data_IF_001537739962
#
_entry.id   IF_001537739962
#
_cell.length_a   1.000
_cell.length_b   1.000
_cell.length_c   1.000
_cell.angle_alpha   90.00
_cell.angle_beta   90.00
_cell.angle_gamma   90.00
#
_symmetry.space_group_name_H-M   'P 1'
#
loop_
_entity.id
_entity.type
_entity.pdbx_description
1 polymer ?
#
# COMPACT_ATOMS: atom_id res chain seq x y z
N UNK A 1 -60.97 -10.51 16.46
CA UNK A 1 -61.43 -9.52 16.74
C UNK A 1 -61.17 -8.13 15.93
N UNK A 2 -62.15 -7.82 14.87
CA UNK A 2 -63.00 -7.06 14.91
C UNK A 2 -62.50 -5.98 14.63
N UNK A 3 -62.41 -5.01 14.04
CA UNK A 3 -63.36 -4.24 13.09
C UNK A 3 -64.44 -3.19 14.22
N UNK A 4 -64.13 -1.90 13.70
CA UNK A 4 -64.71 -0.69 14.28
C UNK A 4 -64.37 0.49 13.70
N UNK A 5 -64.82 1.23 12.43
CA UNK A 5 -66.01 2.24 11.99
C UNK A 5 -66.40 3.09 12.84
N UNK A 6 -66.76 4.52 12.63
CA UNK A 6 -67.75 4.42 11.38
C UNK A 6 -67.81 6.07 11.06
N UNK A 7 -68.44 6.56 9.76
CA UNK A 7 -69.25 7.81 9.64
C UNK A 7 -69.85 8.73 11.05
N UNK A 8 -70.00 10.19 10.18
CA UNK A 8 -70.73 10.71 9.69
C UNK A 8 -70.95 11.72 8.75
N UNK A 9 -72.50 11.45 8.25
CA UNK A 9 -73.21 12.95 7.14
C UNK A 9 -73.68 13.57 7.99
N UNK A 10 -73.58 14.92 7.29
CA UNK A 10 -75.27 15.75 7.44
C UNK A 10 -75.27 16.98 7.38
N UNK A 11 -75.73 17.71 5.91
CA UNK A 11 -76.91 18.19 6.06
C UNK A 11 -77.11 19.56 5.90
N UNK A 12 -76.87 20.44 4.77
CA UNK A 12 -78.08 21.79 4.53
C UNK A 12 -78.58 22.73 5.07
N UNK A 13 -78.59 24.13 4.35
CA UNK A 13 -79.72 24.99 4.72
C UNK A 13 -79.63 26.20 3.75
N UNK A 14 -80.15 26.46 2.55
CA UNK A 14 -81.01 27.44 1.90
C UNK A 14 -80.73 29.06 2.12
N UNK A 15 -81.89 29.50 1.17
CA UNK A 15 -81.68 30.57 0.30
C UNK A 15 -82.55 31.81 0.81
N UNK A 16 -82.59 32.91 0.12
CA UNK A 16 -83.13 34.06 -0.12
C UNK A 16 -82.21 35.43 0.36
N UNK A 17 -82.65 36.53 -0.59
CA UNK A 17 -83.19 36.30 -1.49
C UNK A 17 -82.68 38.18 -2.00
N UNK A 18 -82.72 39.05 -3.12
CA UNK A 18 -82.46 40.30 -4.01
C UNK A 18 -83.40 41.30 -3.26
N UNK A 19 -83.32 42.37 -4.11
CA UNK A 19 -82.62 43.21 -5.55
C UNK A 19 -82.20 44.73 -5.11
N UNK A 20 -82.76 45.63 -6.19
CA UNK A 20 -81.78 45.90 -6.91
C UNK A 20 -81.36 47.40 -7.34
N UNK A 21 -80.34 48.07 -8.34
CA UNK A 21 -80.22 48.84 -9.17
C UNK A 21 -78.99 49.79 -9.25
N UNK A 22 -78.46 49.82 -10.43
CA UNK A 22 -78.12 51.22 -11.17
C UNK A 22 -77.15 51.82 -12.15
N UNK A 23 -76.64 51.62 -13.08
CA UNK A 23 -75.97 51.37 -14.47
C UNK A 23 -74.65 52.57 -14.08
N UNK A 24 -73.43 52.25 -14.20
CA UNK A 24 -72.45 53.06 -14.69
C UNK A 24 -70.98 52.24 -14.92
N UNK A 25 -71.02 52.41 -16.37
CA UNK A 25 -69.71 52.52 -16.86
C UNK A 25 -68.60 51.25 -17.17
N UNK A 26 -68.90 50.52 -18.63
CA UNK A 26 -67.80 49.76 -19.01
C UNK A 26 -66.17 50.28 -19.31
N UNK A 27 -65.35 49.40 -18.27
CA UNK A 27 -63.77 49.72 -18.59
C UNK A 27 -63.20 48.16 -18.92
N UNK A 28 -62.60 47.99 -19.78
CA UNK A 28 -62.21 46.22 -19.70
C UNK A 28 -61.28 45.97 -18.74
N UNK A 29 -60.82 45.27 -17.85
CA UNK A 29 -60.04 44.50 -16.76
C UNK A 29 -59.10 44.26 -17.76
N UNK A 30 -58.11 45.48 -17.50
CA UNK A 30 -56.13 45.12 -17.27
C UNK A 30 -56.06 44.03 -16.87
N UNK A 31 -56.43 42.46 -17.12
CA UNK A 31 -55.80 41.63 -16.00
C UNK A 31 -55.30 40.15 -17.15
N UNK A 32 -54.31 40.50 -17.90
CA UNK A 32 -53.24 39.80 -18.76
C UNK A 32 -52.48 40.39 -19.73
N UNK A 33 -51.25 41.16 -18.38
CA UNK A 33 -49.94 41.48 -18.74
C UNK A 33 -49.12 41.76 -17.39
N UNK A 34 -49.38 40.83 -16.86
CA UNK A 34 -48.76 40.63 -15.54
C UNK A 34 -47.91 39.26 -15.54
N UNK A 35 -48.49 38.39 -15.94
CA UNK A 35 -48.17 36.70 -15.93
C UNK A 35 -46.93 36.39 -16.99
N UNK A 36 -46.62 37.45 -18.13
CA UNK A 36 -46.03 37.01 -19.09
C UNK A 36 -44.58 37.65 -19.15
N UNK A 37 -44.95 39.07 -18.20
CA UNK A 37 -43.20 39.92 -17.73
C UNK A 37 -42.48 38.54 -16.71
N UNK A 38 -43.16 38.43 -15.74
CA UNK A 38 -42.19 37.57 -14.85
C UNK A 38 -41.69 35.69 -15.30
N UNK A 39 -42.59 35.11 -16.56
CA UNK A 39 -41.61 34.22 -17.05
C UNK A 39 -40.79 34.52 -17.74
N UNK A 40 -40.63 35.58 -18.60
CA UNK A 40 -39.77 36.46 -18.81
C UNK A 40 -38.27 36.40 -18.56
N UNK A 41 -38.86 37.32 -17.62
CA UNK A 41 -37.32 37.88 -16.01
C UNK A 41 -37.01 36.70 -15.84
N UNK A 42 -37.44 35.21 -15.49
CA UNK A 42 -37.17 33.63 -14.75
C UNK A 42 -36.26 32.98 -16.77
N UNK A 43 -36.29 33.16 -17.40
CA UNK A 43 -36.27 32.74 -18.66
C UNK A 43 -34.82 33.66 -18.95
N UNK A 44 -34.49 34.82 -18.58
CA UNK A 44 -33.35 35.89 -19.17
C UNK A 44 -32.49 35.66 -17.88
N UNK A 45 -33.00 35.26 -16.30
CA UNK A 45 -31.62 34.86 -15.39
C UNK A 45 -31.08 33.61 -15.79
N UNK A 46 -31.72 32.71 -16.64
CA UNK A 46 -31.12 31.58 -17.16
C UNK A 46 -29.67 31.61 -18.45
N UNK A 47 -30.25 32.74 -19.15
CA UNK A 47 -28.89 33.09 -20.07
C UNK A 47 -27.80 33.90 -19.78
N UNK A 48 -27.80 34.64 -18.42
CA UNK A 48 -26.70 35.63 -18.11
C UNK A 48 -25.39 34.90 -16.94
N UNK A 49 -25.30 33.68 -16.70
CA UNK A 49 -25.36 33.27 -15.62
C UNK A 49 -24.43 31.54 -15.02
N UNK A 50 -24.76 31.15 -16.69
CA UNK A 50 -23.95 29.32 -17.16
C UNK A 50 -22.53 29.74 -17.16
N UNK A 51 -22.13 30.73 -17.33
CA UNK A 51 -20.54 30.97 -17.20
C UNK A 51 -20.61 30.57 -16.37
N UNK A 52 -20.37 31.32 -15.16
CA UNK A 52 -19.99 31.69 -13.89
C UNK A 52 -19.63 30.47 -12.81
N UNK A 53 -20.95 29.09 -13.46
CA UNK A 53 -21.04 27.92 -12.33
C UNK A 53 -20.38 27.05 -13.00
N UNK A 54 -20.53 26.46 -14.21
CA UNK A 54 -19.62 26.24 -15.21
C UNK A 54 -18.20 25.93 -14.95
N UNK A 55 -17.35 27.71 -15.09
CA UNK A 55 -15.81 28.10 -14.95
C UNK A 55 -15.54 27.34 -13.19
N UNK A 56 -16.61 27.67 -12.14
CA UNK A 56 -16.51 27.32 -10.71
C UNK A 56 -16.32 26.09 -10.76
N UNK A 57 -17.63 24.93 -11.07
CA UNK A 57 -17.05 23.52 -10.91
C UNK A 57 -15.62 23.34 -11.92
N UNK A 58 -15.52 23.78 -13.02
CA UNK A 58 -14.49 23.38 -14.02
C UNK A 58 -13.42 23.72 -13.01
N UNK A 59 -13.03 24.81 -12.45
CA UNK A 59 -11.85 25.28 -11.53
C UNK A 59 -11.87 24.01 -10.29
N UNK A 60 -12.86 23.70 -9.94
CA UNK A 60 -13.08 23.01 -8.67
C UNK A 60 -12.41 21.64 -9.20
N UNK A 61 -13.36 20.69 -10.07
CA UNK A 61 -12.97 19.75 -11.08
C UNK A 61 -11.58 19.25 -11.12
N UNK A 62 -10.38 20.47 -11.23
CA UNK A 62 -9.22 20.08 -11.69
C UNK A 62 -8.53 20.05 -10.00
N UNK A 63 -8.44 20.82 -9.22
CA UNK A 63 -7.98 20.70 -7.93
C UNK A 63 -8.44 19.28 -7.58
N UNK A 64 -9.70 19.20 -7.62
CA UNK A 64 -10.50 18.05 -7.36
C UNK A 64 -9.32 16.48 -8.06
N UNK A 65 -9.17 16.27 -9.35
CA UNK A 65 -8.82 16.09 -9.72
C UNK A 65 -6.82 15.88 -9.27
N UNK A 66 -6.67 16.30 -9.10
CA UNK A 66 -5.09 16.74 -8.39
C UNK A 66 -4.90 15.78 -7.13
N UNK A 67 -5.80 16.58 -6.53
CA UNK A 67 -5.78 15.39 -5.17
C UNK A 67 -6.31 14.20 -5.28
N UNK A 68 -6.95 13.71 -6.11
CA UNK A 68 -7.28 12.23 -6.36
C UNK A 68 -5.75 11.46 -6.68
N UNK A 69 -5.27 12.45 -7.72
CA UNK A 69 -4.21 11.23 -8.53
C UNK A 69 -2.98 11.35 -7.58
N UNK A 70 -2.68 12.61 -6.77
CA UNK A 70 -1.87 12.30 -5.45
C UNK A 70 -2.07 11.27 -4.48
N UNK A 71 -3.80 11.06 -3.90
CA UNK A 71 -3.54 10.18 -2.95
C UNK A 71 -3.18 9.03 -3.73
N UNK A 72 -3.90 8.54 -4.98
CA UNK A 72 -3.84 7.05 -5.67
C UNK A 72 -2.27 6.62 -6.35
N UNK A 73 -1.67 7.76 -6.77
CA UNK A 73 0.27 7.94 -6.65
C UNK A 73 0.50 7.65 -5.67
N UNK A 74 0.63 7.95 -4.68
CA UNK A 74 1.43 7.33 -3.22
C UNK A 74 1.01 6.43 -2.51
N UNK A 75 -0.35 6.05 -2.82
CA UNK A 75 -1.17 4.86 -2.26
C UNK A 75 -0.60 3.84 -3.06
N UNK A 76 -0.42 3.77 -4.57
CA UNK A 76 -0.07 2.89 -5.64
C UNK A 76 1.77 2.24 -5.24
N UNK A 77 2.45 3.39 -4.72
CA UNK A 77 3.64 3.33 -4.36
C UNK A 77 4.30 2.39 -3.09
N UNK A 78 2.71 2.63 -2.15
CA UNK A 78 2.92 1.35 -0.90
C UNK A 78 2.51 -0.03 -1.49
N UNK A 79 1.29 0.03 -2.04
CA UNK A 79 1.34 -0.78 -2.49
C UNK A 79 1.88 -2.02 -3.44
N UNK A 80 3.01 -1.45 -3.97
CA UNK A 80 4.21 -1.82 -4.76
C UNK A 80 5.53 -2.44 -3.90
N UNK A 81 5.29 -1.77 -2.53
CA UNK A 81 6.24 -2.31 -1.69
C UNK A 81 5.87 -3.50 -0.89
N UNK A 82 4.66 -4.26 -0.63
CA UNK A 82 3.82 -5.26 -0.13
C UNK A 82 3.99 -6.85 -1.17
N UNK A 83 4.19 -6.88 -2.28
CA UNK A 83 4.62 -7.97 -2.87
C UNK A 83 5.88 -8.25 -3.00
N UNK A 84 7.10 -7.34 -2.26
CA UNK A 84 8.23 -7.68 -2.90
C UNK A 84 9.17 -8.48 -1.63
N UNK A 85 9.78 -9.18 -1.71
CA UNK A 85 10.53 -9.91 -0.38
C UNK A 85 11.09 -8.47 0.61
N UNK A 86 11.14 -8.91 1.62
CA UNK A 86 11.87 -7.55 3.03
C UNK A 86 13.05 -6.95 2.56
N UNK A 87 14.20 -7.90 1.90
CA UNK A 87 15.29 -7.10 2.00
C UNK A 87 14.92 -5.98 0.08
N UNK A 88 13.77 -6.48 -0.47
CA UNK A 88 13.46 -5.16 -1.19
C UNK A 88 12.54 -4.14 -0.78
N UNK A 89 12.13 -3.82 0.73
CA UNK A 89 11.21 -3.03 1.23
C UNK A 89 11.46 -2.21 1.48
N UNK A 90 13.17 -1.55 1.22
CA UNK A 90 13.78 -0.71 1.53
C UNK A 90 13.57 0.65 1.30
N UNK A 91 13.16 1.30 1.95
CA UNK A 91 12.42 2.94 1.79
C UNK A 91 10.76 3.28 2.27
N UNK A 92 10.73 2.45 2.79
CA UNK A 92 9.11 2.01 3.25
C UNK A 92 8.83 3.48 4.01
N UNK A 93 9.47 3.89 4.72
CA UNK A 93 9.29 5.20 5.61
C UNK A 93 9.54 6.48 5.01
N UNK A 94 10.25 6.38 3.87
CA UNK A 94 10.47 7.41 2.86
C UNK A 94 8.82 7.51 2.01
N UNK A 95 8.33 6.19 1.37
CA UNK A 95 7.38 6.13 0.56
C UNK A 95 5.54 6.81 1.91
N UNK A 96 6.24 6.18 3.36
CA UNK A 96 5.08 6.68 3.84
C UNK A 96 4.68 8.16 4.36
N UNK A 97 6.24 8.80 4.34
CA UNK A 97 6.46 10.32 4.80
C UNK A 97 5.53 10.71 3.56
N UNK A 98 5.63 10.68 2.30
CA UNK A 98 5.67 10.64 0.99
C UNK A 98 3.89 10.79 0.84
N UNK A 99 3.38 9.69 1.57
CA UNK A 99 1.82 9.42 0.88
C UNK A 99 1.13 10.61 2.44
N UNK A 100 1.74 10.46 3.23
CA UNK A 100 0.97 11.80 4.46
C UNK A 100 1.53 13.17 4.16
N UNK A 101 2.40 13.45 3.36
CA UNK A 101 2.59 14.93 2.04
C UNK A 101 1.25 14.78 1.58
N UNK A 102 1.16 14.08 0.72
CA UNK A 102 -0.02 14.51 -0.54
C UNK A 102 -1.29 14.35 0.57
N UNK A 103 -1.18 13.67 1.37
CA UNK A 103 -2.85 13.71 2.17
C UNK A 103 -2.97 14.91 2.68
N UNK A 104 -2.03 15.77 3.86
CA UNK A 104 -2.01 17.25 3.94
C UNK A 104 -1.70 18.21 2.82
N UNK A 105 -1.50 18.15 1.71
CA UNK A 105 -1.18 18.91 0.77
C UNK A 105 -2.01 18.77 -0.29
N UNK A 106 -3.01 17.79 -0.12
CA UNK A 106 -4.44 18.02 -0.80
C UNK A 106 -5.45 18.26 0.05
N UNK A 107 -5.51 18.16 1.67
CA UNK A 107 -6.37 18.87 2.47
C UNK A 107 -6.23 20.56 2.57
N UNK A 108 -5.11 20.97 2.24
CA UNK A 108 -4.63 22.39 2.26
C UNK A 108 -5.19 23.15 0.87
N UNK A 109 -5.35 21.97 -0.43
CA UNK A 109 -6.06 22.86 -1.49
C UNK A 109 -7.45 22.20 -1.53
N UNK A 110 -8.01 21.64 -0.90
CA UNK A 110 -9.63 21.25 -0.44
C UNK A 110 -10.13 22.65 1.02
N UNK A 111 -9.19 22.86 1.40
CA UNK A 111 -9.80 23.80 2.32
C UNK A 111 -9.18 25.12 1.75
N UNK A 112 -8.99 25.60 0.74
CA UNK A 112 -8.59 26.80 0.58
C UNK A 112 -9.84 26.93 -0.42
N UNK A 113 -10.70 26.17 -1.28
CA UNK A 113 -11.16 26.55 -2.22
C UNK A 113 -12.77 26.82 -2.01
N UNK A 114 -13.54 27.60 -2.37
CA UNK A 114 -14.60 27.96 -2.00
C UNK A 114 -15.70 26.60 -2.76
N UNK A 115 -16.48 25.89 -2.09
CA UNK A 115 -17.10 24.14 -3.11
C UNK A 115 -18.19 25.01 -3.06
N UNK A 116 -18.44 24.77 -5.15
CA UNK A 116 -19.74 24.92 -5.88
C UNK A 116 -20.99 24.07 -4.94
N UNK A 117 -22.05 24.80 -4.80
CA UNK A 117 -23.05 23.77 -4.87
C UNK A 117 -23.02 22.40 -5.73
N UNK A 118 -22.99 22.23 -7.06
CA UNK A 118 -22.83 21.00 -7.85
C UNK A 118 -22.09 19.93 -7.20
N UNK A 119 -20.71 20.78 -6.73
CA UNK A 119 -19.54 19.94 -6.55
C UNK A 119 -19.29 19.67 -4.50
N UNK A 120 -20.56 19.76 -4.11
CA UNK A 120 -20.61 19.67 -2.22
C UNK A 120 -20.53 18.28 -1.94
N UNK A 121 -21.21 17.20 -2.67
CA UNK A 121 -20.80 15.91 -2.81
C UNK A 121 -19.25 15.24 -3.02
N UNK A 122 -18.77 16.05 -4.01
CA UNK A 122 -17.42 15.64 -4.43
C UNK A 122 -16.39 16.40 -3.22
N UNK A 123 -16.55 17.33 -2.58
CA UNK A 123 -15.71 17.56 -1.54
C UNK A 123 -15.91 16.42 -0.30
N UNK A 124 -17.28 16.54 -0.11
CA UNK A 124 -17.48 15.71 0.96
C UNK A 124 -16.61 13.81 0.56
N UNK A 125 -16.48 13.69 -0.18
CA UNK A 125 -15.98 12.47 -1.11
C UNK A 125 -14.36 12.67 -0.41
N UNK A 126 -13.59 14.00 -0.88
CA UNK A 126 -12.34 14.20 -0.77
C UNK A 126 -11.86 14.29 0.64
N UNK A 127 -12.75 15.10 1.16
CA UNK A 127 -12.58 15.19 2.83
C UNK A 127 -12.47 13.88 3.38
N UNK A 128 -13.49 12.86 3.11
CA UNK A 128 -13.46 11.39 3.40
C UNK A 128 -11.91 10.58 3.28
N UNK A 129 -11.91 10.89 1.61
CA UNK A 129 -11.01 9.93 1.52
C UNK A 129 -9.37 10.72 1.72
N UNK A 130 -8.98 11.96 2.41
CA UNK A 130 -8.09 12.65 3.09
C UNK A 130 -8.16 11.96 4.50
N UNK A 131 -8.94 11.98 5.50
CA UNK A 131 -9.42 11.00 6.31
C UNK A 131 -8.82 9.73 6.48
N UNK A 132 -9.56 9.60 5.82
CA UNK A 132 -9.42 7.66 5.99
C UNK A 132 -8.29 7.22 5.18
N UNK A 133 -7.42 8.25 4.44
CA UNK A 133 -5.80 7.94 4.36
C UNK A 133 -5.08 8.50 5.80
N UNK A 134 -5.10 9.53 5.67
CA UNK A 134 -4.80 9.66 7.10
C UNK A 134 -4.89 8.36 8.07
N UNK A 135 -6.04 7.34 8.64
CA UNK A 135 -6.18 6.28 9.39
C UNK A 135 -5.05 5.39 8.98
N UNK A 136 -5.18 5.24 7.59
CA UNK A 136 -4.64 4.39 6.92
C UNK A 136 -3.14 4.60 7.64
N UNK A 137 -2.23 5.83 6.84
CA UNK A 137 -0.96 6.05 6.98
C UNK A 137 -0.48 5.98 8.78
N UNK A 138 -1.58 6.19 9.66
CA UNK A 138 -1.12 6.52 10.83
C UNK A 138 -1.05 4.38 11.24
N UNK A 139 -1.76 3.57 10.91
CA UNK A 139 -1.78 2.39 11.20
C UNK A 139 -0.77 1.85 10.34
N UNK A 140 -0.32 2.12 9.27
CA UNK A 140 0.71 1.72 8.40
C UNK A 140 2.27 1.75 9.46
N UNK A 141 2.22 3.42 9.93
CA UNK A 141 3.34 3.47 10.70
C UNK A 141 3.96 2.29 11.54
N UNK A 142 3.56 1.24 11.84
CA UNK A 142 4.12 0.57 13.04
C UNK A 142 5.03 -0.41 12.03
N UNK A 143 4.01 -0.95 10.79
CA UNK A 143 4.76 -1.45 10.42
C UNK A 143 5.84 -1.16 9.03
N UNK A 144 6.06 0.16 8.78
CA UNK A 144 6.49 0.70 8.32
C UNK A 144 8.41 0.77 8.96
N UNK A 145 7.92 1.34 10.23
CA UNK A 145 8.79 1.54 11.62
C UNK A 145 9.68 -0.24 11.80
N UNK A 146 8.52 -1.48 11.79
CA UNK A 146 9.38 -2.61 11.68
C UNK A 146 10.35 -3.26 10.57
N UNK A 147 9.76 -2.80 9.85
CA UNK A 147 9.79 -2.87 8.07
C UNK A 147 11.49 -2.28 7.99
N UNK A 148 11.35 -0.99 8.34
CA UNK A 148 12.68 -0.36 8.15
C UNK A 148 13.77 -0.83 8.99
N UNK A 149 13.42 -1.35 10.14
CA UNK A 149 14.74 -1.70 10.97
C UNK A 149 15.34 -2.99 10.48
N UNK A 150 13.87 -4.05 9.41
CA UNK A 150 14.55 -5.27 9.26
C UNK A 150 15.06 -5.60 7.73
N UNK A 151 14.64 -4.70 7.10
CA UNK A 151 15.09 -4.90 5.76
C UNK A 151 16.46 -4.49 5.27
N UNK A 152 17.61 -4.10 6.09
CA UNK A 152 18.84 -3.97 6.08
C UNK A 152 19.19 -4.94 6.45
N UNK A 153 18.95 -5.67 7.36
CA UNK A 153 19.51 -6.97 7.96
C UNK A 153 18.84 -8.04 6.84
N UNK A 154 17.91 -7.74 6.54
CA UNK A 154 17.60 -9.10 5.54
C UNK A 154 17.97 -9.00 3.94
N UNK A 155 18.86 -7.47 3.75
CA UNK A 155 19.29 -7.98 2.25
C UNK A 155 20.84 -8.08 2.17
N UNK A 156 21.40 -7.92 3.73
CA UNK A 156 22.60 -8.34 4.12
C UNK A 156 22.59 -9.83 4.22
N UNK A 157 21.60 -10.51 4.25
CA UNK A 157 21.26 -11.90 4.34
C UNK A 157 21.24 -12.65 2.98
N UNK A 158 20.55 -11.66 2.27
CA UNK A 158 20.26 -12.23 0.67
C UNK A 158 22.07 -12.04 0.29
N UNK A 159 22.59 -10.78 0.29
CA UNK A 159 24.13 -10.87 -0.33
C UNK A 159 24.74 -11.91 0.29
N UNK A 160 24.76 -12.20 1.42
CA UNK A 160 25.54 -13.58 2.05
C UNK A 160 25.10 -14.81 1.25
N UNK A 161 23.62 -14.75 1.20
CA UNK A 161 23.24 -16.03 0.39
C UNK A 161 23.82 -16.33 -0.94
N UNK A 162 23.73 -14.90 -1.46
CA UNK A 162 24.05 -14.98 -3.34
C UNK A 162 25.59 -15.37 -3.25
N UNK A 163 26.54 -14.77 -2.05
CA UNK A 163 28.01 -14.83 -2.67
C UNK A 163 28.46 -16.60 -1.91
N UNK A 164 27.32 -17.23 -1.37
CA UNK A 164 27.98 -18.49 -0.65
C UNK A 164 27.31 -19.29 -1.96
N UNK A 165 26.70 -18.86 -2.72
CA UNK A 165 25.89 -20.05 -3.77
C UNK A 165 27.27 -19.86 -4.69
N UNK A 166 27.88 -18.90 -5.05
CA UNK A 166 28.80 -18.06 -5.83
C UNK A 166 30.05 -18.84 -5.39
N UNK A 167 30.56 -18.92 -4.11
CA UNK A 167 31.55 -19.76 -3.62
C UNK A 167 31.14 -21.14 -3.72
N UNK A 168 30.27 -21.62 -3.60
CA UNK A 168 29.72 -23.53 -3.76
C UNK A 168 29.85 -24.25 -4.83
N UNK A 169 30.13 -22.88 -6.23
CA UNK A 169 30.59 -23.53 -7.23
C UNK A 169 31.81 -22.87 -7.89
N UNK A 170 32.59 -22.79 -6.58
CA UNK A 170 34.34 -22.47 -6.79
C UNK A 170 34.99 -23.73 -6.28
N UNK A 171 35.90 -24.06 -6.61
CA UNK A 171 36.72 -25.21 -6.50
C UNK A 171 38.23 -24.46 -5.51
N UNK A 172 37.80 -23.71 -4.57
CA UNK A 172 38.73 -22.89 -3.96
C UNK A 172 37.70 -21.77 -2.88
N UNK A 173 37.59 -22.58 -1.76
CA UNK A 173 36.27 -22.02 -0.93
C UNK A 173 36.97 -21.03 0.23
N UNK A 174 38.04 -21.59 0.92
CA UNK A 174 38.71 -20.77 2.20
C UNK A 174 39.06 -19.37 2.41
N UNK A 175 39.33 -18.94 1.34
CA UNK A 175 39.97 -17.57 0.69
C UNK A 175 38.87 -16.65 0.91
N UNK A 176 37.46 -16.89 0.15
CA UNK A 176 36.62 -16.35 0.56
C UNK A 176 35.61 -15.94 1.98
N UNK A 177 35.80 -17.75 2.81
CA UNK A 177 34.67 -17.73 3.79
C UNK A 177 34.92 -17.33 5.08
N UNK A 178 36.05 -16.90 5.52
CA UNK A 178 36.21 -15.66 6.63
C UNK A 178 35.01 -14.71 6.80
N UNK A 179 35.56 -13.59 5.15
CA UNK A 179 34.95 -12.18 5.54
C UNK A 179 32.98 -12.75 5.20
N UNK A 180 32.44 -14.10 5.08
CA UNK A 180 31.09 -14.35 5.26
C UNK A 180 30.65 -14.59 6.30
N UNK A 181 31.98 -15.18 7.01
CA UNK A 181 31.69 -15.84 8.99
C UNK A 181 31.21 -14.60 9.76
N UNK A 182 32.43 -13.65 9.61
CA UNK A 182 32.39 -11.93 10.05
C UNK A 182 31.20 -11.85 9.92
N UNK A 183 30.49 -11.41 8.40
CA UNK A 183 29.32 -10.95 8.14
C UNK A 183 27.98 -11.70 8.66
N UNK A 184 28.18 -13.00 8.68
CA UNK A 184 26.65 -13.89 9.49
C UNK A 184 26.66 -13.39 10.90
N UNK A 185 27.86 -13.36 11.68
CA UNK A 185 28.10 -13.02 12.96
C UNK A 185 27.47 -11.40 13.42
N UNK A 186 28.03 -10.43 12.21
CA UNK A 186 27.19 -9.19 12.70
C UNK A 186 25.95 -9.11 12.25
N UNK A 187 25.42 -10.08 11.27
CA UNK A 187 24.46 -9.96 11.01
C UNK A 187 23.14 -10.45 12.21
N UNK A 188 23.99 -11.50 13.10
CA UNK A 188 23.37 -12.03 14.19
C UNK A 188 23.10 -10.94 15.24
N UNK A 189 24.07 -10.40 15.68
CA UNK A 189 24.38 -9.45 16.34
C UNK A 189 23.26 -8.20 16.10
N UNK A 190 23.62 -7.82 14.89
CA UNK A 190 22.59 -6.74 14.71
C UNK A 190 21.11 -7.13 14.70
N UNK A 191 20.68 -7.99 14.15
CA UNK A 191 19.47 -8.30 14.91
C UNK A 191 19.01 -8.74 16.01
N UNK A 192 19.82 -8.95 16.96
CA UNK A 192 19.51 -9.28 18.78
C UNK A 192 19.67 -7.56 18.85
N UNK A 193 19.71 -6.70 18.49
CA UNK A 193 18.98 -5.36 18.97
C UNK A 193 17.86 -4.97 18.69
N UNK A 194 16.86 -5.29 17.44
CA UNK A 194 15.68 -5.21 16.61
C UNK A 194 15.02 -5.45 18.27
N UNK A 195 14.04 -4.76 18.68
CA UNK A 195 13.47 -5.31 20.00
C UNK A 195 11.65 -4.87 18.60
N UNK A 196 11.26 -6.07 18.37
CA UNK A 196 10.22 -6.29 17.63
C UNK A 196 8.59 -5.85 18.55
N UNK A 197 7.94 -4.68 17.95
CA UNK A 197 6.55 -4.69 18.85
C UNK A 197 5.70 -6.15 18.63
N UNK A 198 5.12 -6.45 19.62
CA UNK A 198 3.85 -7.08 19.60
C UNK A 198 3.34 -8.00 18.53
N UNK A 199 2.75 -6.77 18.49
CA UNK A 199 2.46 -7.54 16.78
C UNK A 199 3.24 -8.13 15.82
N UNK A 200 4.40 -7.77 15.43
CA UNK A 200 5.49 -8.33 14.84
C UNK A 200 6.48 -9.91 15.57
N UNK A 201 5.69 -10.26 17.14
CA UNK A 201 6.87 -11.14 17.79
C UNK A 201 6.80 -12.45 16.65
N UNK A 202 6.23 -12.80 16.25
CA UNK A 202 6.35 -14.22 15.24
C UNK A 202 6.99 -13.72 14.04
N UNK A 203 7.01 -12.97 13.29
CA UNK A 203 7.99 -13.01 12.22
C UNK A 203 9.34 -12.23 12.61
N UNK A 204 9.30 -11.94 13.39
CA UNK A 204 10.96 -11.88 14.18
C UNK A 204 11.24 -12.70 14.62
N UNK A 205 10.16 -13.91 15.39
CA UNK A 205 11.07 -14.63 15.67
C UNK A 205 11.29 -16.09 15.02
N UNK A 206 10.06 -16.06 13.84
CA UNK A 206 10.53 -17.30 12.15
C UNK A 206 12.16 -15.98 11.61
N UNK A 207 12.29 -14.98 11.60
CA UNK A 207 13.77 -14.51 10.82
C UNK A 207 14.80 -15.20 11.88
N UNK A 208 14.47 -14.78 13.20
CA UNK A 208 15.78 -14.87 14.28
C UNK A 208 16.07 -16.42 14.48
N UNK A 209 15.27 -17.53 14.13
CA UNK A 209 15.93 -18.80 13.93
C UNK A 209 16.40 -19.18 13.07
N UNK A 210 15.88 -18.72 11.47
CA UNK A 210 17.10 -18.33 10.44
C UNK A 210 18.32 -18.02 10.49
N UNK A 211 18.44 -16.72 11.20
CA UNK A 211 19.84 -16.15 11.18
C UNK A 211 19.97 -16.95 12.15
N UNK A 212 20.17 -17.43 13.46
CA UNK A 212 21.14 -18.00 14.22
C UNK A 212 21.17 -19.50 13.60
N UNK A 213 20.60 -20.57 13.18
CA UNK A 213 20.67 -20.81 11.93
C UNK A 213 21.84 -21.73 10.91
N UNK A 214 21.80 -20.11 10.14
CA UNK A 214 22.90 -19.95 9.38
C UNK A 214 24.03 -19.34 10.16
N UNK A 215 24.17 -18.67 11.50
CA UNK A 215 25.18 -18.57 12.60
C UNK A 215 25.91 -19.44 12.25
N UNK A 216 25.10 -20.94 13.37
CA UNK A 216 25.29 -22.04 13.49
C UNK A 216 26.28 -22.75 12.48
N UNK A 217 25.61 -22.80 11.40
CA UNK A 217 26.53 -23.40 10.22
C UNK A 217 27.52 -23.17 9.65
N UNK A 218 27.64 -21.79 9.59
CA UNK A 218 28.94 -20.94 9.58
C UNK A 218 29.35 -21.04 10.53
N UNK A 219 29.34 -21.12 11.75
CA UNK A 219 30.30 -21.47 12.86
C UNK A 219 31.35 -23.23 12.41
N UNK A 220 29.77 -23.59 12.31
CA UNK A 220 30.69 -25.31 11.98
C UNK A 220 31.64 -25.56 11.02
N UNK A 221 31.20 -24.52 9.36
CA UNK A 221 32.23 -24.82 8.98
C UNK A 221 33.50 -23.95 8.84
N UNK A 222 33.71 -23.15 9.39
CA UNK A 222 34.81 -22.32 10.18
C UNK A 222 35.55 -23.39 11.26
N UNK A 223 34.78 -23.61 12.16
CA UNK A 223 35.68 -25.17 13.38
C UNK A 223 36.05 -26.02 12.06
N UNK A 224 35.25 -26.52 11.13
CA UNK A 224 35.87 -27.75 10.43
C UNK A 224 37.33 -27.30 9.47
N UNK A 225 37.60 -25.73 8.74
CA UNK A 225 38.76 -25.32 8.57
C UNK A 225 39.70 -25.09 9.52
N UNK A 226 39.80 -24.88 11.06
CA UNK A 226 40.46 -24.74 11.65
C UNK A 226 40.66 -26.01 11.68
N UNK A 227 40.14 -27.09 12.13
CA UNK A 227 40.58 -28.45 12.89
C UNK A 227 41.57 -29.02 11.56
N UNK A 228 41.00 -28.55 10.04
CA UNK A 228 42.18 -29.32 9.03
C UNK A 228 43.55 -28.32 9.30
N UNK A 229 43.79 -27.51 9.70
CA UNK A 229 45.24 -26.71 9.93
C UNK A 229 45.86 -27.30 11.03
N UNK A 230 45.11 -28.32 11.77
CA UNK A 230 46.21 -29.22 12.42
C UNK A 230 45.97 -30.64 12.81
N UNK A 231 45.79 -31.43 11.78
CA UNK A 231 45.83 -32.69 10.74
C UNK A 231 47.12 -32.38 10.59
N UNK A 232 48.24 -32.59 10.99
CA UNK A 232 49.53 -33.11 9.84
C UNK A 232 49.31 -34.05 9.44
N UNK A 233 49.44 -34.05 8.48
CA UNK A 233 49.17 -35.29 6.76
C UNK A 233 51.12 -35.95 7.33
N UNK A 234 51.30 -37.02 8.36
CA UNK A 234 52.10 -37.83 8.10
C UNK A 234 51.65 -38.82 7.28
N UNK A 235 51.98 -39.05 6.16
CA UNK A 235 52.29 -40.32 5.45
C UNK A 235 53.59 -39.87 3.98
N UNK A 236 54.49 -40.19 4.50
CA UNK A 236 54.88 -40.43 2.81
C UNK A 236 54.94 -41.79 2.13
N UNK A 237 55.37 -42.11 0.81
CA UNK A 237 55.46 -42.91 -0.16
C UNK A 237 54.48 -43.59 -0.83
N UNK A 238 54.77 -43.42 -2.35
CA UNK A 238 55.90 -43.51 -2.96
C UNK A 238 55.24 -43.36 -4.58
N UNK A 239 56.57 -43.07 -5.53
CA UNK A 239 56.70 -43.05 -6.83
C UNK A 239 56.58 -44.20 -7.35
N UNK A 240 56.25 -44.73 -8.62
CA UNK A 240 56.44 -45.27 -9.27
C UNK A 240 55.88 -44.83 -10.83
N UNK A 241 56.71 -44.00 -11.72
CA UNK A 241 56.31 -43.38 -13.02
C UNK A 241 55.80 -44.23 -14.17
N UNK A 242 54.75 -44.54 -15.19
CA UNK A 242 54.89 -43.96 -16.53
C UNK A 242 53.56 -45.05 -17.18
N UNK A 243 53.32 -44.64 -18.26
CA UNK A 243 53.53 -42.97 -19.28
C UNK A 243 52.09 -42.36 -19.62
N UNK A 244 52.08 -41.52 -20.41
CA UNK A 244 51.00 -40.64 -21.27
C UNK A 244 49.73 -41.56 -21.72
N UNK A 245 48.72 -41.34 -21.44
CA UNK A 245 47.21 -41.35 -22.63
C UNK A 245 46.77 -40.13 -22.04
N UNK A 246 45.68 -39.28 -22.98
CA UNK A 246 44.45 -38.71 -23.15
C UNK A 246 44.14 -37.84 -22.20
N UNK A 247 44.54 -36.55 -22.39
CA UNK A 247 44.17 -35.32 -21.34
C UNK A 247 42.72 -35.14 -21.42
N UNK A 248 41.88 -36.56 -21.13
CA UNK A 248 40.57 -35.59 -20.74
C UNK A 248 40.30 -34.85 -19.60
N UNK A 249 40.39 -33.56 -19.51
CA UNK A 249 39.85 -32.85 -18.61
C UNK A 249 39.09 -33.23 -17.46
N UNK A 250 39.76 -34.00 -16.65
CA UNK A 250 38.99 -34.88 -15.47
C UNK A 250 38.53 -33.71 -14.62
N UNK A 251 37.33 -33.50 -13.89
CA UNK A 251 37.12 -32.37 -13.60
C UNK A 251 38.29 -32.52 -12.22
N UNK A 252 38.51 -31.62 -12.23
CA UNK A 252 39.60 -31.22 -11.00
C UNK A 252 38.95 -31.26 -9.96
N UNK A 253 39.49 -32.64 -9.14
CA UNK A 253 38.70 -32.83 -7.50
C UNK A 253 38.98 -31.78 -7.02
N UNK A 254 37.24 -31.67 -6.31
CA UNK A 254 37.07 -30.94 -5.06
C UNK A 254 38.59 -30.77 -4.01
N UNK A 255 38.84 -30.18 -3.53
CA UNK A 255 39.76 -30.12 -2.43
C UNK A 255 39.18 -30.56 -1.18
N UNK A 256 39.81 -30.99 -0.01
CA UNK A 256 39.29 -31.53 1.23
C UNK A 256 38.57 -30.77 1.74
N UNK A 257 39.22 -29.26 1.85
CA UNK A 257 38.68 -28.37 2.57
C UNK A 257 36.91 -28.27 2.30
N UNK A 258 37.02 -27.93 0.95
CA UNK A 258 35.39 -27.92 0.14
C UNK A 258 34.92 -29.27 0.39
N UNK A 259 35.61 -30.05 0.53
CA UNK A 259 34.01 -31.06 0.91
C UNK A 259 33.77 -31.22 2.44
N UNK A 260 34.87 -30.93 3.24
CA UNK A 260 34.56 -30.53 4.73
C UNK A 260 33.16 -29.64 4.87
N UNK A 261 33.38 -28.42 4.09
CA UNK A 261 32.50 -27.47 4.76
C UNK A 261 30.85 -27.37 3.86
N UNK A 262 31.48 -27.60 2.65
CA UNK A 262 29.82 -27.72 1.68
C UNK A 262 28.89 -28.25 2.11
N UNK A 263 28.90 -29.37 2.85
CA UNK A 263 27.41 -30.21 3.04
C UNK A 263 27.28 -29.43 3.99
N UNK A 264 27.54 -28.48 5.10
CA UNK A 264 27.03 -27.69 6.44
C UNK A 264 26.33 -26.36 5.85
N UNK A 265 26.59 -25.79 4.48
CA UNK A 265 26.44 -24.85 3.93
C UNK A 265 24.89 -24.84 3.13
N UNK A 266 25.46 -26.27 2.52
CA UNK A 266 24.76 -26.23 1.14
C UNK A 266 22.90 -25.86 1.39
N UNK A 267 22.61 -26.40 2.65
CA UNK A 267 21.13 -25.60 2.99
C UNK A 267 20.71 -24.19 2.92
N UNK A 268 21.86 -23.58 3.40
CA UNK A 268 21.39 -22.28 3.47
C UNK A 268 20.94 -21.51 2.89
N UNK A 269 20.98 -21.45 1.31
CA UNK A 269 20.24 -20.36 0.68
C UNK A 269 18.52 -21.38 -0.10
N UNK A 270 18.13 -22.38 -0.25
CA UNK A 270 17.61 -22.97 -0.09
C UNK A 270 16.32 -22.63 1.17
N UNK A 271 17.04 -22.70 2.47
CA UNK A 271 16.01 -22.12 3.67
C UNK A 271 16.08 -20.44 3.54
N UNK A 272 17.05 -20.21 3.34
CA UNK A 272 16.37 -18.59 3.40
C UNK A 272 15.25 -18.32 2.26
N UNK A 273 15.10 -18.85 1.36
CA UNK A 273 14.15 -19.06 0.04
C UNK A 273 12.63 -19.65 0.46
N UNK A 274 12.64 -20.48 1.44
CA UNK A 274 11.29 -20.71 2.14
C UNK A 274 11.05 -19.53 3.61
N UNK A 275 12.06 -19.38 4.06
CA UNK A 275 11.56 -18.08 4.96
C UNK A 275 11.07 -17.09 4.94
N UNK A 276 12.12 -16.54 3.81
CA UNK A 276 11.45 -15.00 2.58
C UNK A 276 10.04 -15.46 2.71
N UNK A 277 9.20 -16.86 2.51
CA UNK A 277 7.91 -16.78 1.82
C UNK A 277 6.97 -17.05 3.16
N UNK A 278 7.54 -17.48 4.02
CA UNK A 278 6.93 -17.88 5.13
C UNK A 278 6.83 -16.16 5.86
N UNK A 279 7.53 -15.49 5.53
CA UNK A 279 7.65 -14.35 6.37
C UNK A 279 6.88 -12.99 5.74
N UNK A 280 6.79 -13.39 4.02
CA UNK A 280 6.14 -12.66 3.48
C UNK A 280 4.54 -13.59 3.62
N UNK A 281 4.36 -14.42 4.18
CA UNK A 281 2.70 -14.80 4.21
C UNK A 281 2.49 -14.34 5.88
N UNK A 282 3.47 -14.14 6.64
CA UNK A 282 2.80 -13.55 8.08
C UNK A 282 2.96 -12.34 8.01
N UNK A 283 3.42 -11.34 7.31
CA UNK A 283 3.14 -10.03 6.52
C UNK A 283 1.82 -9.84 6.20
N UNK A 284 1.41 -10.47 5.23
CA UNK A 284 0.18 -10.23 4.50
C UNK A 284 -1.23 -10.77 5.50
N UNK A 285 -0.83 -11.94 6.87
CA UNK A 285 -1.52 -12.24 7.57
C UNK A 285 -2.26 -11.30 8.96
N UNK A 286 -0.94 -10.43 9.14
CA UNK A 286 -0.78 -9.46 10.18
C UNK A 286 -1.34 -7.98 9.36
N UNK A 287 -1.12 -7.51 8.14
CA UNK A 287 -2.08 -6.60 7.20
C UNK A 287 -3.62 -7.00 7.56
N UNK A 288 -4.01 -8.46 7.33
CA UNK A 288 -5.35 -8.48 7.68
C UNK A 288 -6.25 -8.77 8.74
N UNK A 289 -4.95 -9.29 9.70
CA UNK A 289 -5.68 -9.13 11.15
C UNK A 289 -5.46 -7.64 11.90
N UNK A 290 -4.53 -6.60 11.77
CA UNK A 290 -4.65 -5.40 11.95
C UNK A 290 -5.45 -4.62 11.26
N UNK A 291 -6.53 -5.31 10.44
CA UNK A 291 -7.38 -3.89 9.97
C UNK A 291 -7.06 -3.22 8.36
N UNK A 292 -5.45 -3.26 8.51
CA UNK A 292 -4.36 -2.79 7.63
C UNK A 292 -5.17 -2.55 5.96
N UNK A 293 -5.45 -3.85 5.33
CA UNK A 293 -6.48 -4.25 4.44
C UNK A 293 -7.58 -3.43 4.08
N UNK A 294 -8.38 -3.84 4.97
CA UNK A 294 -9.70 -2.73 4.93
C UNK A 294 -10.16 -1.81 5.20
N UNK A 295 -8.92 -0.59 5.57
CA UNK A 295 -8.55 0.15 5.55
C UNK A 295 -8.08 0.97 4.24
N UNK A 296 -7.23 0.25 3.26
CA UNK A 296 -6.34 0.15 2.26
C UNK A 296 -7.81 0.29 1.14
N UNK A 297 -8.63 -0.82 1.25
CA UNK A 297 -9.87 -0.83 0.47
C UNK A 297 -10.66 0.46 0.73
N UNK A 298 -11.13 0.58 1.68
CA UNK A 298 -12.02 1.99 1.89
C UNK A 298 -11.52 3.26 1.09
N UNK A 299 -10.15 3.02 1.11
CA UNK A 299 -9.78 4.30 0.52
C UNK A 299 -9.69 4.36 -0.57
N UNK A 300 -9.58 3.43 -1.64
CA UNK A 300 -9.62 2.96 -2.95
C UNK A 300 -11.27 3.07 -3.49
N UNK A 301 -11.67 2.57 -2.51
CA UNK A 301 -13.43 2.88 -2.62
C UNK A 301 -13.82 4.06 -2.88
N UNK A 302 -13.02 5.08 -1.80
CA UNK A 302 -13.74 6.48 -1.82
C UNK A 302 -13.22 6.54 -2.84
N UNK A 303 -11.80 6.78 -3.33
CA UNK A 303 -11.11 7.12 -4.47
C UNK A 303 -12.31 7.18 -5.66
N UNK A 304 -12.34 5.60 -6.01
CA UNK A 304 -12.85 5.68 -6.62
C UNK A 304 -14.46 6.25 -7.17
N UNK A 305 -15.56 6.55 -6.07
CA UNK A 305 -16.31 7.33 -5.55
C UNK A 305 -16.23 8.66 -6.45
N UNK A 306 -14.83 9.22 -6.06
CA UNK A 306 -14.69 10.76 -6.21
C UNK A 306 -14.70 10.60 -7.66
N UNK A 307 -13.71 10.16 -8.13
CA UNK A 307 -13.63 9.83 -9.62
C UNK A 307 -15.15 9.16 -10.43
N UNK A 308 -15.77 8.66 -10.09
CA UNK A 308 -17.13 9.04 -11.18
C UNK A 308 -17.83 9.69 -10.84
N UNK A 309 -17.90 10.96 -9.34
CA UNK A 309 -18.19 12.10 -9.27
C UNK A 309 -17.59 13.15 -9.87
N UNK A 310 -16.96 13.48 -10.45
CA UNK A 310 -15.94 13.93 -11.26
C UNK A 310 -16.20 14.05 -12.33
N UNK A 311 -16.21 12.57 -12.82
CA UNK A 311 -16.46 12.16 -14.54
C UNK A 311 -18.22 12.68 -14.78
N UNK A 312 -19.21 12.45 -13.73
CA UNK A 312 -20.46 13.02 -13.76
C UNK A 312 -20.39 13.99 -13.80
N UNK A 313 -19.97 15.13 -13.18
CA UNK A 313 -19.70 16.47 -13.24
C UNK A 313 -19.19 17.37 -14.13
N UNK A 314 -18.48 16.22 -14.93
CA UNK A 314 -17.93 17.22 -16.07
C UNK A 314 -18.68 17.16 -17.41
N UNK A 315 -19.40 15.68 -17.15
CA UNK A 315 -20.30 15.88 -18.24
C UNK A 315 -21.71 16.30 -18.61
N UNK A 316 -22.02 17.22 -17.00
CA UNK A 316 -22.66 18.07 -16.64
C UNK A 316 -22.36 19.59 -17.19
N UNK A 317 -21.46 19.54 -16.86
CA UNK A 317 -20.55 21.52 -16.74
C UNK A 317 -19.51 21.45 -17.67
N UNK A 318 -18.91 20.47 -18.63
CA UNK A 318 -18.08 20.60 -19.57
C UNK A 318 -18.86 20.61 -21.19
#
# INVERSE_FOLDING_TARGET
METGNTLSHGHTGERRGGPPGAPGRRLPPARTAVLVTVAAALVALIMTGCGSTADKVNDYLVMAGGVVKGIEGSLSEFDALWPVPLSAQGGIKATLVGFRKALADGQSEVDSMDVPEPCLELSRLLRQCLDRGRELADMTTQFADYIDDMAPIALQIDEVTVTLQELMERKDIPTGFHGLYDKVNSINAALGTVLPPVTFQEVHHTFGEFVQSMAKDFKKAHDRLGDWGLEEEEEEEEEEVQPEEEQDEKPAKETPENRAIKPVLKGIPEEWGRTCGEIAAMFDALRGSTGLKQKEAVVRDLVGQANAMMQALEKEYK
#
